data_IF_187306580281
#
_entry.id   IF_187306580281
#
_cell.length_a   1.000
_cell.length_b   1.000
_cell.length_c   1.000
_cell.angle_alpha   90.00
_cell.angle_beta   90.00
_cell.angle_gamma   90.00
#
_symmetry.space_group_name_H-M   'P 1'
#
loop_
_entity.id
_entity.type
_entity.pdbx_description
1 polymer ?
#
# COMPACT_ATOMS: atom_id res chain seq x y z
N UNK A 1 18.06 19.65 4.79
CA UNK A 1 17.00 19.16 3.59
C UNK A 1 15.67 18.50 4.46
N UNK A 2 14.95 18.87 3.13
CA UNK A 2 13.33 18.20 3.95
C UNK A 2 13.86 16.84 3.95
N UNK A 3 13.49 15.46 4.66
CA UNK A 3 13.78 14.43 4.76
C UNK A 3 12.23 13.79 3.91
N UNK A 4 12.32 12.74 2.82
CA UNK A 4 11.66 12.58 1.90
C UNK A 4 10.23 11.82 2.57
N UNK A 5 10.19 11.54 3.72
CA UNK A 5 8.86 11.30 4.13
C UNK A 5 8.32 12.14 4.98
N UNK A 6 8.80 13.31 4.68
CA UNK A 6 8.24 14.52 5.86
C UNK A 6 7.77 15.39 4.17
N UNK A 7 7.95 15.35 3.23
CA UNK A 7 7.23 15.94 1.98
C UNK A 7 5.71 15.82 2.05
N UNK A 8 5.01 16.45 2.27
CA UNK A 8 4.04 16.54 1.52
C UNK A 8 3.22 15.95 0.17
N UNK A 9 3.16 14.87 0.17
CA UNK A 9 3.14 14.07 -1.69
C UNK A 9 2.26 14.97 -2.31
N UNK A 10 0.97 16.36 -2.04
CA UNK A 10 0.43 16.65 -3.01
C UNK A 10 1.54 18.20 -3.57
N UNK A 11 1.97 18.82 -2.59
CA UNK A 11 2.92 20.11 -2.60
C UNK A 11 3.93 19.95 -4.06
N UNK A 12 4.23 18.26 -3.43
CA UNK A 12 5.63 17.46 -4.19
C UNK A 12 5.22 16.87 -5.95
N UNK A 13 4.17 16.78 -5.69
CA UNK A 13 3.03 16.39 -6.86
C UNK A 13 3.64 17.74 -7.78
N UNK A 14 2.49 18.95 -7.59
CA UNK A 14 2.42 20.10 -8.20
C UNK A 14 3.72 20.72 -8.38
N UNK A 15 4.90 20.87 -7.51
CA UNK A 15 6.45 21.54 -8.23
C UNK A 15 6.69 20.64 -8.88
N UNK A 16 6.74 19.40 -8.91
CA UNK A 16 7.75 18.35 -10.06
C UNK A 16 6.36 18.42 -11.26
N UNK A 17 5.28 18.84 -11.31
CA UNK A 17 4.31 18.50 -12.37
C UNK A 17 4.36 20.20 -13.14
N UNK A 18 4.92 21.00 -12.97
CA UNK A 18 5.22 22.48 -13.35
C UNK A 18 7.00 21.65 -14.26
N UNK A 19 7.69 21.35 -14.00
CA UNK A 19 9.10 21.62 -14.36
C UNK A 19 9.42 20.57 -15.24
N UNK A 20 10.14 21.11 -16.40
CA UNK A 20 10.22 21.47 -17.78
C UNK A 20 11.18 20.06 -17.79
N UNK A 21 10.83 18.92 -18.98
CA UNK A 21 11.74 18.00 -18.80
C UNK A 21 10.89 16.50 -19.91
N UNK A 22 11.28 15.72 -20.30
CA UNK A 22 10.90 14.32 -20.69
C UNK A 22 9.73 13.64 -20.18
N UNK A 23 9.13 14.45 -20.13
CA UNK A 23 7.41 13.64 -19.56
C UNK A 23 6.86 12.62 -20.25
N UNK A 24 6.39 11.22 -19.48
CA UNK A 24 6.10 10.25 -20.56
C UNK A 24 4.94 10.29 -19.37
N UNK A 25 3.29 10.24 -19.98
CA UNK A 25 1.99 9.94 -19.79
C UNK A 25 1.19 8.90 -20.19
N UNK A 26 0.79 8.33 -19.41
CA UNK A 26 -0.37 7.51 -19.39
C UNK A 26 -1.48 8.20 -18.99
N UNK A 27 -2.88 8.23 -19.92
CA UNK A 27 -3.85 8.34 -19.45
C UNK A 27 -4.54 7.07 -19.01
N UNK A 28 -5.51 6.66 -18.15
CA UNK A 28 -6.05 5.98 -17.46
C UNK A 28 -7.28 5.70 -17.26
N UNK A 29 -7.77 4.77 -16.79
CA UNK A 29 -9.13 4.72 -16.65
C UNK A 29 -9.31 3.74 -15.69
N UNK A 30 -9.27 4.09 -13.79
CA UNK A 30 -9.47 3.35 -12.67
C UNK A 30 -10.89 2.98 -12.37
N UNK A 31 -10.80 1.35 -12.19
CA UNK A 31 -11.63 0.90 -11.54
C UNK A 31 -11.57 1.16 -9.97
N UNK A 32 -11.07 2.25 -9.50
CA UNK A 32 -10.78 2.31 -7.81
C UNK A 32 -10.65 3.45 -7.64
N UNK A 33 -11.09 3.86 -6.31
CA UNK A 33 -11.07 5.13 -5.72
C UNK A 33 -9.80 5.95 -6.44
N UNK A 34 -9.96 7.20 -6.79
CA UNK A 34 -8.76 8.02 -7.95
C UNK A 34 -8.66 9.39 -6.89
N UNK A 35 -7.46 9.68 -6.60
CA UNK A 35 -7.18 10.98 -5.98
C UNK A 35 -7.72 12.51 -6.67
N UNK A 36 -8.28 13.09 -5.59
CA UNK A 36 -8.92 13.93 -6.18
C UNK A 36 -7.89 15.97 -6.28
N UNK A 37 -6.62 15.23 -5.76
CA UNK A 37 -5.23 15.98 -6.07
C UNK A 37 -4.26 15.69 -6.39
N UNK A 38 -3.42 16.34 -7.31
CA UNK A 38 -2.31 15.49 -7.56
C UNK A 38 -1.56 15.02 -6.55
N UNK A 39 -1.16 13.67 -6.87
CA UNK A 39 -0.15 13.22 -5.48
C UNK A 39 1.15 12.24 -6.49
N UNK A 40 2.26 13.00 -5.61
CA UNK A 40 3.56 12.21 -5.87
C UNK A 40 3.53 10.44 -5.21
N UNK A 41 4.21 9.39 -5.82
CA UNK A 41 4.20 8.66 -5.25
C UNK A 41 5.35 7.58 -6.35
N UNK A 42 5.89 6.83 -5.18
CA UNK A 42 7.15 6.54 -5.12
C UNK A 42 7.06 5.04 -5.60
N UNK A 43 7.35 4.33 -6.79
CA UNK A 43 7.78 2.83 -6.82
C UNK A 43 8.79 3.03 -7.41
N UNK A 44 9.35 1.45 -7.05
CA UNK A 44 10.73 0.77 -7.59
C UNK A 44 11.57 1.70 -7.66
N UNK A 45 12.12 3.18 -6.70
CA UNK A 45 12.87 3.90 -6.50
C UNK A 45 12.80 5.14 -7.84
N UNK A 46 11.49 5.29 -8.13
CA UNK A 46 11.34 6.20 -9.11
C UNK A 46 10.08 7.25 -8.60
N UNK A 47 9.79 8.46 -8.95
CA UNK A 47 8.71 8.90 -8.65
C UNK A 47 7.50 9.43 -9.66
N UNK A 48 6.16 9.09 -9.32
CA UNK A 48 5.20 8.87 -10.36
C UNK A 48 4.02 10.19 -9.69
N UNK A 49 3.95 10.90 -10.68
CA UNK A 49 2.90 11.47 -10.82
C UNK A 49 1.67 11.74 -10.94
N UNK A 50 0.36 11.06 -10.16
CA UNK A 50 -0.43 11.06 -10.67
C UNK A 50 -1.66 12.15 -10.29
N UNK A 51 -2.21 12.32 -12.00
CA UNK A 51 -3.22 13.72 -12.14
C UNK A 51 -4.45 13.11 -11.29
N UNK A 52 -5.31 13.83 -11.49
CA UNK A 52 -6.37 13.29 -10.15
C UNK A 52 -7.44 14.33 -11.63
N UNK A 53 -8.60 13.26 -10.37
CA UNK A 53 -10.35 13.58 -11.02
C UNK A 53 -10.38 14.51 -9.71
N UNK A 54 -10.58 15.84 -10.19
CA UNK A 54 -11.65 16.89 -9.26
C UNK A 54 -13.21 16.58 -9.41
N UNK A 55 -13.88 16.23 -8.46
CA UNK A 55 -15.70 16.41 -9.08
C UNK A 55 -15.84 17.61 -9.91
N UNK A 56 -15.50 18.76 -10.00
CA UNK A 56 -15.88 19.91 -10.38
C UNK A 56 -15.05 20.34 -11.79
N UNK A 57 -13.94 19.26 -12.41
CA UNK A 57 -13.19 19.62 -13.61
C UNK A 57 -12.83 18.56 -14.39
N UNK A 58 -13.02 18.95 -15.95
CA UNK A 58 -12.95 17.85 -16.82
C UNK A 58 -11.38 17.68 -16.67
N UNK A 59 -10.45 17.19 -16.02
CA UNK A 59 -9.26 16.86 -15.41
C UNK A 59 -9.34 15.07 -15.86
N UNK A 60 -8.62 14.54 -16.52
CA UNK A 60 -8.15 13.51 -16.82
C UNK A 60 -7.28 12.49 -15.59
N UNK A 61 -7.60 11.74 -15.29
CA UNK A 61 -6.90 10.78 -14.55
C UNK A 61 -5.81 10.03 -15.45
N UNK A 62 -4.69 10.37 -15.03
CA UNK A 62 -3.04 9.74 -15.71
C UNK A 62 -2.40 9.60 -14.71
N UNK A 63 -1.41 8.71 -15.22
CA UNK A 63 0.13 8.37 -14.55
C UNK A 63 1.50 9.09 -14.97
N UNK A 64 2.14 9.93 -15.04
CA UNK A 64 3.58 10.75 -15.30
C UNK A 64 4.52 10.16 -14.61
N UNK A 65 5.77 9.88 -15.58
CA UNK A 65 6.77 10.27 -14.90
C UNK A 65 8.14 10.77 -15.91
N UNK A 66 8.34 11.37 -15.24
CA UNK A 66 9.98 12.32 -15.94
C UNK A 66 10.84 11.51 -16.46
N UNK A 67 11.14 11.24 -17.76
CA UNK A 67 12.21 9.84 -17.98
C UNK A 67 13.28 10.53 -18.15
N UNK A 68 13.85 11.50 -18.11
CA UNK A 68 14.74 12.27 -18.11
C UNK A 68 15.69 12.19 -16.72
N UNK A 69 15.49 12.49 -15.77
CA UNK A 69 15.37 12.28 -14.51
C UNK A 69 16.29 10.88 -14.28
N UNK A 70 15.59 9.57 -14.47
CA UNK A 70 15.96 8.07 -14.33
C UNK A 70 16.71 7.75 -16.01
N UNK A 71 17.19 8.69 -16.95
CA UNK A 71 17.96 8.21 -18.08
C UNK A 71 17.14 7.55 -18.63
N UNK A 72 16.01 7.05 -18.52
CA UNK A 72 15.21 6.12 -19.45
C UNK A 72 15.29 7.22 -20.93
N UNK A 73 15.02 5.93 -21.39
CA UNK A 73 14.09 6.02 -22.72
C UNK A 73 12.53 6.26 -22.77
N UNK A 74 11.70 6.67 -23.87
CA UNK A 74 10.65 6.92 -23.68
C UNK A 74 9.78 5.71 -23.64
N UNK A 75 10.36 4.33 -24.60
CA UNK A 75 9.82 2.83 -24.10
C UNK A 75 10.22 2.40 -22.42
N UNK A 76 11.50 3.08 -21.86
CA UNK A 76 11.19 2.03 -20.74
C UNK A 76 10.65 3.39 -19.89
N UNK A 77 10.17 3.97 -20.21
CA UNK A 77 9.67 4.70 -19.23
C UNK A 77 7.89 4.65 -19.55
N UNK A 78 7.37 4.08 -20.28
CA UNK A 78 6.26 3.49 -21.00
C UNK A 78 6.34 2.16 -19.84
N UNK A 79 7.06 1.02 -20.17
CA UNK A 79 7.40 0.22 -19.13
C UNK A 79 6.85 0.56 -17.73
N UNK A 80 7.51 1.66 -16.90
CA UNK A 80 7.95 1.74 -15.57
C UNK A 80 6.39 1.77 -15.19
N UNK A 81 5.90 2.76 -16.25
CA UNK A 81 4.05 3.18 -16.32
C UNK A 81 3.47 1.73 -16.34
N UNK A 82 3.67 1.35 -16.88
CA UNK A 82 3.03 -0.22 -16.91
C UNK A 82 3.17 -0.91 -16.13
N UNK A 83 4.22 -1.28 -15.72
CA UNK A 83 4.76 -1.74 -13.95
C UNK A 83 4.02 -1.46 -12.75
N UNK A 84 3.89 -0.01 -12.71
CA UNK A 84 3.62 0.36 -11.52
C UNK A 84 2.01 0.46 -12.14
N UNK A 85 1.45 0.79 -12.92
CA UNK A 85 -0.26 0.48 -13.02
C UNK A 85 -0.18 -1.38 -12.19
N UNK A 86 0.47 -2.09 -12.76
CA UNK A 86 0.00 -3.66 -12.54
C UNK A 86 0.31 -3.62 -10.69
N UNK A 87 1.32 -3.23 -10.45
CA UNK A 87 1.61 -3.11 -9.15
C UNK A 87 0.43 -2.25 -8.18
N UNK A 88 -0.10 -1.49 -8.46
CA UNK A 88 -1.58 -1.02 -8.23
C UNK A 88 -2.40 -1.33 -8.20
N UNK A 89 -3.12 -2.00 -9.73
CA UNK A 89 -3.99 -3.01 -9.75
C UNK A 89 -4.18 -4.23 -8.56
N UNK A 90 -2.73 -4.90 -7.96
CA UNK A 90 -2.64 -6.14 -7.26
C UNK A 90 -3.17 -5.43 -5.92
N UNK A 91 -2.62 -4.48 -5.94
CA UNK A 91 -2.43 -4.03 -4.24
C UNK A 91 -4.30 -3.31 -3.72
N UNK A 92 -4.63 -2.44 -5.21
CA UNK A 92 -6.09 -2.52 -4.46
C UNK A 92 -7.07 -2.95 -5.00
N UNK A 93 -6.81 -4.40 -5.43
CA UNK A 93 -7.51 -5.05 -6.04
C UNK A 93 -8.53 -4.94 -6.78
N UNK A 94 -8.37 -3.92 -7.69
CA UNK A 94 -9.40 -3.27 -9.35
C UNK A 94 -8.70 -2.88 -10.04
N UNK A 95 -8.88 -2.72 -11.28
CA UNK A 95 -8.50 -2.82 -12.32
C UNK A 95 -8.12 -1.38 -12.88
N UNK A 96 -7.53 -1.02 -13.94
CA UNK A 96 -6.85 -0.21 -14.10
C UNK A 96 -6.68 -0.29 -15.31
N UNK A 97 -7.23 0.48 -16.35
CA UNK A 97 -7.02 0.49 -18.07
C UNK A 97 -6.01 1.61 -18.29
N UNK A 98 -5.14 1.39 -19.28
CA UNK A 98 -4.09 2.68 -20.26
C UNK A 98 -4.91 2.35 -21.42
N UNK A 99 -5.60 4.06 -21.12
CA UNK A 99 -6.76 4.52 -22.58
C UNK A 99 -5.48 4.76 -23.58
N UNK A 100 -4.70 5.76 -23.62
CA UNK A 100 -3.78 6.66 -24.50
C UNK A 100 -2.28 7.08 -23.70
N UNK A 101 -1.72 7.13 -24.81
CA UNK A 101 -0.11 7.28 -23.81
C UNK A 101 -0.04 9.18 -24.47
N UNK A 102 0.44 9.90 -24.00
CA UNK A 102 1.14 11.33 -24.25
C UNK A 102 2.44 11.54 -23.80
N UNK A 103 2.53 12.73 -23.44
CA UNK A 103 4.11 13.45 -22.90
C UNK A 103 4.66 14.96 -24.03
N UNK A 104 5.89 15.34 -22.83
CA UNK A 104 6.79 15.91 -23.68
C UNK A 104 7.43 16.94 -22.72
N UNK A 105 7.46 18.01 -23.08
CA UNK A 105 8.19 19.00 -21.98
C UNK A 105 7.41 19.39 -20.77
N UNK A 106 6.66 19.14 -20.89
CA UNK A 106 5.29 19.53 -19.92
C UNK A 106 4.29 17.93 -19.35
N UNK A 107 3.95 17.22 -18.36
CA UNK A 107 3.10 16.53 -18.56
C UNK A 107 1.64 16.53 -18.59
N UNK A 108 1.07 16.73 -19.97
CA UNK A 108 -0.40 17.12 -20.01
C UNK A 108 -0.98 15.84 -20.69
N UNK A 109 -1.87 15.32 -19.68
CA UNK A 109 -3.24 14.17 -20.02
C UNK A 109 -3.55 14.57 -21.55
N UNK A 110 -4.22 13.37 -21.89
CA UNK A 110 -5.06 13.41 -23.35
C UNK A 110 -5.89 12.20 -23.04
N UNK A 111 -7.09 12.27 -23.44
CA UNK A 111 -8.42 11.51 -23.57
C UNK A 111 -9.74 11.95 -23.37
N UNK A 112 -10.71 10.81 -23.05
CA UNK A 112 -11.92 10.99 -22.21
C UNK A 112 -12.34 10.78 -20.76
N UNK A 113 -12.72 11.49 -20.11
CA UNK A 113 -13.32 11.21 -18.58
C UNK A 113 -14.10 9.78 -18.67
N UNK A 114 -14.06 8.73 -18.07
CA UNK A 114 -14.50 7.69 -17.36
C UNK A 114 -14.43 7.21 -16.18
N UNK A 115 -15.49 7.19 -15.32
CA UNK A 115 -15.79 6.44 -13.94
C UNK A 115 -15.62 8.01 -13.22
N UNK A 116 -16.15 7.45 -11.93
CA UNK A 116 -16.49 8.97 -10.82
C UNK A 116 -16.00 8.39 -9.40
N UNK A 117 -15.45 7.28 -8.95
CA UNK A 117 -14.84 7.13 -7.35
C UNK A 117 -13.24 7.62 -7.26
N UNK A 118 -13.71 8.84 -6.26
CA UNK A 118 -12.51 9.23 -6.02
C UNK A 118 -11.79 9.42 -4.95
N UNK A 119 -11.04 9.84 -4.07
CA UNK A 119 -10.43 9.51 -2.60
C UNK A 119 -9.45 10.84 -2.66
N UNK A 120 -9.24 11.45 -1.27
CA UNK A 120 -8.75 12.71 -1.11
C UNK A 120 -7.19 12.11 -1.19
N UNK A 121 -6.90 10.92 -0.99
CA UNK A 121 -5.31 10.59 -0.76
C UNK A 121 -5.60 8.69 -1.30
N UNK A 122 -4.48 8.42 -2.00
CA UNK A 122 -4.27 6.89 -2.89
C UNK A 122 -3.43 6.60 -1.68
N UNK A 123 -3.63 5.43 -0.84
CA UNK A 123 -2.90 4.95 -0.11
C UNK A 123 -1.64 3.97 -1.55
N UNK A 124 -0.37 3.77 -0.78
CA UNK A 124 0.65 3.21 -1.71
C UNK A 124 1.31 2.57 -1.12
N UNK A 125 1.64 2.63 0.29
CA UNK A 125 2.61 2.21 1.25
C UNK A 125 3.04 1.01 0.75
N UNK A 126 2.49 -0.38 0.25
CA UNK A 126 2.20 -1.51 0.15
C UNK A 126 2.41 -2.15 -1.41
N UNK A 127 2.87 -0.80 -2.16
CA UNK A 127 3.05 -1.84 -3.85
C UNK A 127 4.02 -2.97 -3.90
N UNK A 128 3.79 -4.11 -4.50
CA UNK A 128 4.54 -4.93 -4.57
C UNK A 128 5.55 -4.52 -5.74
N UNK A 129 6.89 -4.85 -5.29
CA UNK A 129 7.85 -5.07 -6.11
C UNK A 129 8.34 -6.59 -6.61
N UNK A 130 7.93 -6.43 -8.18
CA UNK A 130 8.28 -8.32 -8.04
C UNK A 130 9.70 -8.16 -8.44
N UNK A 131 10.22 -9.84 -8.39
CA UNK A 131 11.68 -10.05 -8.48
C UNK A 131 12.04 -11.22 -9.44
N UNK A 132 10.57 -11.76 -10.41
CA UNK A 132 11.11 -12.38 -11.55
C UNK A 132 9.92 -11.75 -12.82
N UNK A 133 10.56 -12.23 -14.14
CA UNK A 133 9.70 -12.51 -15.25
C UNK A 133 8.59 -12.76 -15.07
N UNK A 134 8.19 -13.85 -14.61
CA UNK A 134 7.14 -14.71 -14.52
C UNK A 134 6.07 -14.10 -13.00
N UNK A 135 6.18 -13.56 -12.41
CA UNK A 135 5.92 -12.54 -11.75
C UNK A 135 5.26 -11.47 -12.25
N UNK A 136 6.31 -10.85 -12.62
CA UNK A 136 5.87 -9.27 -13.74
C UNK A 136 4.84 -9.36 -14.52
N UNK A 137 4.94 -10.73 -15.80
CA UNK A 137 3.85 -11.46 -16.48
C UNK A 137 2.62 -11.78 -15.60
N UNK A 138 2.64 -12.20 -14.34
CA UNK A 138 1.40 -12.21 -14.09
C UNK A 138 0.56 -11.05 -13.27
N UNK A 139 1.19 -10.38 -12.81
CA UNK A 139 0.30 -9.24 -12.17
C UNK A 139 0.25 -8.43 -13.77
N UNK A 140 1.01 -8.43 -14.67
CA UNK A 140 0.38 -7.95 -15.84
C UNK A 140 -1.04 -8.38 -16.29
N UNK A 141 -0.81 -9.35 -16.57
CA UNK A 141 -1.84 -10.00 -17.00
C UNK A 141 -3.46 -10.24 -16.10
N UNK A 142 -2.76 -10.34 -14.97
CA UNK A 142 -4.18 -10.09 -13.90
C UNK A 142 -4.71 -8.71 -14.28
N UNK A 143 -3.75 -7.75 -14.02
CA UNK A 143 -4.18 -6.30 -14.15
C UNK A 143 -5.02 -6.25 -15.61
N UNK A 144 -4.50 -6.55 -17.17
CA UNK A 144 -5.77 -6.82 -18.15
C UNK A 144 -7.22 -7.63 -17.71
N UNK A 145 -6.66 -8.99 -16.96
CA UNK A 145 -7.99 -9.52 -16.51
C UNK A 145 -9.16 -8.51 -16.36
N UNK A 146 -8.72 -8.41 -15.09
CA UNK A 146 -9.66 -7.55 -13.72
C UNK A 146 -10.00 -6.00 -15.24
N UNK A 147 -9.61 -5.53 -15.65
CA UNK A 147 -9.57 -4.36 -16.76
C UNK A 147 -10.52 -4.19 -17.69
N UNK A 148 -10.81 -5.44 -18.27
CA UNK A 148 -11.25 -5.27 -19.30
C UNK A 148 -13.36 -5.80 -18.99
N UNK A 149 -13.78 -4.76 -19.93
CA UNK A 149 -15.06 -5.28 -20.16
C UNK A 149 -15.68 -6.74 -20.81
N UNK A 150 -14.88 -7.03 -21.99
CA UNK A 150 -14.75 -7.90 -22.39
C UNK A 150 -14.64 -9.57 -21.79
N UNK A 151 -15.63 -9.91 -21.79
CA UNK A 151 -15.81 -11.58 -20.65
C UNK A 151 -14.70 -12.39 -21.11
N UNK A 152 -14.73 -12.58 -22.47
CA UNK A 152 -13.77 -13.49 -23.16
C UNK A 152 -12.25 -13.12 -23.31
N UNK A 153 -11.71 -12.23 -23.36
CA UNK A 153 -10.51 -11.84 -22.75
C UNK A 153 -9.98 -11.68 -21.75
N UNK A 154 -10.96 -11.54 -20.72
CA UNK A 154 -10.90 -10.73 -19.35
C UNK A 154 -10.35 -12.38 -18.81
N UNK A 155 -11.37 -13.48 -19.08
CA UNK A 155 -11.12 -15.07 -19.14
C UNK A 155 -9.91 -15.98 -19.38
N UNK A 156 -9.14 -15.09 -20.56
CA UNK A 156 -8.27 -15.90 -20.83
C UNK A 156 -6.87 -14.89 -20.34
N UNK A 157 -6.91 -13.36 -20.07
CA UNK A 157 -6.01 -12.94 -19.43
C UNK A 157 -5.72 -13.71 -17.96
N UNK A 158 -6.65 -13.73 -16.81
CA UNK A 158 -6.89 -14.37 -15.99
C UNK A 158 -6.75 -16.06 -15.73
N UNK A 159 -6.76 -16.49 -16.64
CA UNK A 159 -6.02 -18.41 -17.02
C UNK A 159 -5.11 -18.01 -17.65
N UNK A 160 -4.29 -16.81 -17.92
CA UNK A 160 -2.74 -16.85 -18.58
C UNK A 160 -1.86 -16.79 -16.89
N UNK A 161 -2.55 -15.55 -15.91
CA UNK A 161 -1.80 -15.89 -14.52
C UNK A 161 -1.57 -17.18 -14.17
N UNK A 162 -2.48 -17.85 -14.22
CA UNK A 162 -2.37 -19.08 -13.66
C UNK A 162 -1.39 -20.19 -14.01
N UNK A 163 -1.33 -19.66 -15.83
CA UNK A 163 -0.43 -20.18 -16.62
C UNK A 163 0.82 -20.20 -16.80
N UNK A 164 1.22 -18.78 -16.29
CA UNK A 164 2.90 -18.29 -16.25
C UNK A 164 3.24 -18.70 -15.17
N UNK A 165 2.30 -19.09 -13.93
CA UNK A 165 2.84 -19.45 -12.40
C UNK A 165 2.73 -20.92 -12.16
N UNK A 166 2.22 -21.47 -13.27
CA UNK A 166 2.20 -23.29 -13.29
C UNK A 166 1.83 -23.56 -14.70
N UNK A 167 3.20 -23.56 -15.52
CA UNK A 167 3.53 -23.56 -17.11
C UNK A 167 3.18 -25.29 -17.06
N UNK A 168 3.35 -25.93 -16.50
CA UNK A 168 2.45 -27.87 -16.53
C UNK A 168 1.80 -27.90 -16.19
N UNK A 169 1.05 -28.26 -17.34
CA UNK A 169 -0.34 -28.93 -17.06
C UNK A 169 -1.28 -29.74 -16.49
N UNK A 170 -0.50 -30.46 -16.20
CA UNK A 170 -0.71 -31.57 -15.22
C UNK A 170 -0.80 -31.09 -13.88
N UNK A 171 0.46 -29.99 -13.32
CA UNK A 171 0.44 -29.99 -12.75
C UNK A 171 -0.94 -28.72 -11.88
N UNK A 172 -0.66 -27.81 -12.97
CA UNK A 172 -1.66 -26.91 -12.75
C UNK A 172 -3.17 -27.24 -13.00
N UNK A 173 -3.44 -28.65 -13.16
CA UNK A 173 -5.15 -29.42 -13.04
C UNK A 173 -4.78 -29.50 -11.88
N UNK A 174 -4.04 -30.72 -11.46
CA UNK A 174 -3.64 -30.78 -9.72
C UNK A 174 -4.32 -29.47 -8.61
N UNK A 175 -3.51 -28.75 -9.22
CA UNK A 175 -3.42 -27.65 -8.26
C UNK A 175 -4.90 -26.91 -8.63
N UNK A 176 -5.33 -26.44 -9.70
CA UNK A 176 -6.76 -25.90 -9.54
C UNK A 176 -8.12 -26.69 -8.73
N UNK A 177 -7.72 -27.93 -8.96
CA UNK A 177 -8.69 -28.63 -7.95
C UNK A 177 -8.26 -28.88 -6.45
N UNK A 178 -6.84 -28.64 -6.37
CA UNK A 178 -6.94 -28.60 -4.91
C UNK A 178 -7.40 -26.84 -4.44
N UNK A 179 -7.19 -26.04 -5.31
CA UNK A 179 -7.34 -24.71 -4.93
C UNK A 179 -9.14 -24.46 -4.63
N UNK A 180 -9.59 -25.16 -5.13
CA UNK A 180 -11.43 -24.99 -5.00
C UNK A 180 -11.86 -24.86 -3.34
N UNK A 181 -10.92 -25.56 -2.83
CA UNK A 181 -11.12 -25.73 -1.07
C UNK A 181 -10.70 -24.50 -0.42
N UNK A 182 -10.26 -23.66 -1.08
CA UNK A 182 -9.34 -22.11 -0.53
C UNK A 182 -10.04 -21.13 -0.94
N UNK A 183 -10.54 -20.94 -2.25
CA UNK A 183 -11.55 -19.99 -2.56
C UNK A 183 -12.03 -19.09 -0.80
N UNK A 184 -12.11 -18.03 -1.09
CA UNK A 184 -12.41 -16.91 0.11
C UNK A 184 -13.23 -15.78 -0.69
N UNK A 185 -13.71 -15.74 -1.73
CA UNK A 185 -14.40 -14.45 -2.71
C UNK A 185 -16.09 -15.32 -2.34
N UNK A 186 -16.88 -14.76 -2.12
CA UNK A 186 -18.01 -15.23 -1.72
C UNK A 186 -18.82 -15.84 -3.21
N UNK A 187 -18.32 -15.15 -4.63
CA UNK A 187 -19.00 -15.11 -5.96
C UNK A 187 -18.62 -16.14 -6.40
N UNK A 188 -17.05 -16.36 -6.12
CA UNK A 188 -16.60 -17.47 -6.59
C UNK A 188 -16.57 -18.66 -5.89
N UNK A 189 -16.95 -19.01 -4.53
CA UNK A 189 -18.01 -20.08 -4.10
C UNK A 189 -18.87 -20.30 -4.60
N UNK A 190 -19.85 -19.80 -4.89
CA UNK A 190 -21.21 -19.47 -5.35
C UNK A 190 -21.22 -20.32 -7.10
N UNK A 191 -20.27 -19.62 -7.37
CA UNK A 191 -19.59 -20.45 -8.95
C UNK A 191 -19.09 -21.98 -8.99
N UNK A 192 -18.13 -21.76 -8.28
CA UNK A 192 -17.97 -22.96 -7.95
C UNK A 192 -18.84 -24.29 -7.90
N UNK A 193 -19.74 -23.81 -6.68
CA UNK A 193 -20.91 -24.76 -6.23
C UNK A 193 -21.66 -24.89 -7.42
N UNK A 194 -22.06 -23.70 -8.78
CA UNK A 194 -22.96 -24.19 -9.53
C UNK A 194 -22.48 -25.30 -10.48
N UNK A 195 -21.23 -25.07 -11.01
CA UNK A 195 -20.60 -26.11 -11.82
C UNK A 195 -20.79 -27.30 -10.96
N UNK A 196 -20.21 -27.66 -10.14
CA UNK A 196 -20.18 -28.95 -9.74
C UNK A 196 -22.03 -29.54 -9.25
N UNK A 197 -22.82 -28.63 -9.01
CA UNK A 197 -23.96 -29.26 -8.43
C UNK A 197 -24.93 -29.20 -10.27
N UNK A 198 -24.23 -28.77 -11.39
CA UNK A 198 -24.17 -29.52 -12.48
C UNK A 198 -23.57 -31.02 -12.98
N UNK A 199 -22.88 -31.23 -11.87
CA UNK A 199 -21.92 -32.47 -11.68
C UNK A 199 -21.13 -32.29 -12.79
N UNK A 200 -20.24 -31.44 -13.29
CA UNK A 200 -19.09 -31.26 -13.79
C UNK A 200 -17.71 -30.76 -12.90
N UNK A 201 -16.62 -31.67 -13.29
CA UNK A 201 -15.22 -31.16 -13.11
C UNK A 201 -15.22 -29.82 -13.09
N UNK A 202 -14.89 -28.89 -12.47
CA UNK A 202 -14.51 -27.69 -12.65
C UNK A 202 -13.54 -27.10 -13.07
N UNK A 203 -12.26 -27.80 -12.41
CA UNK A 203 -10.79 -27.76 -13.16
C UNK A 203 -11.12 -28.23 -15.00
N UNK A 204 -11.58 -29.19 -15.36
CA UNK A 204 -12.00 -29.74 -16.41
C UNK A 204 -12.99 -28.40 -17.08
N UNK A 205 -14.10 -28.17 -16.71
CA UNK A 205 -14.68 -27.05 -17.27
C UNK A 205 -13.77 -26.03 -17.58
N UNK A 206 -13.23 -25.41 -16.62
CA UNK A 206 -12.67 -24.20 -16.83
C UNK A 206 -11.33 -24.32 -18.08
N UNK A 207 -11.16 -25.33 -17.72
CA UNK A 207 -10.30 -25.95 -19.00
C UNK A 207 -10.51 -25.80 -20.59
N UNK A 208 -11.64 -26.65 -20.85
CA UNK A 208 -12.34 -27.19 -21.88
C UNK A 208 -13.42 -26.19 -22.46
N UNK A 209 -14.41 -26.02 -21.56
CA UNK A 209 -15.45 -25.08 -22.02
C UNK A 209 -15.28 -23.30 -22.03
N UNK A 210 -13.89 -22.88 -21.14
CA UNK A 210 -13.38 -21.99 -20.81
C UNK A 210 -12.51 -21.90 -21.75
N UNK A 211 -11.50 -21.75 -21.34
CA UNK A 211 -9.66 -21.48 -22.10
C UNK A 211 -9.95 -21.86 -23.14
N UNK A 212 -10.17 -23.38 -23.68
CA UNK A 212 -9.97 -24.00 -24.82
C UNK A 212 -11.21 -23.29 -25.58
N UNK A 213 -12.09 -23.13 -25.11
CA UNK A 213 -13.45 -22.99 -26.24
C UNK A 213 -13.71 -21.31 -26.67
N UNK A 214 -12.65 -20.13 -25.96
CA UNK A 214 -12.73 -19.13 -26.19
C UNK A 214 -11.57 -18.73 -27.29
N UNK A 215 -10.04 -19.84 -27.25
CA UNK A 215 -9.22 -19.57 -28.01
C UNK A 215 -9.33 -20.33 -28.99
N UNK A 216 -10.19 -21.59 -29.35
CA UNK A 216 -10.09 -22.26 -30.43
C UNK A 216 -11.11 -22.54 -30.96
N UNK A 217 -11.81 -21.61 -32.49
CA UNK A 217 -12.74 -21.48 -32.66
C UNK A 217 -13.20 -22.73 -34.21
N UNK A 218 -11.87 -23.45 -33.86
CA UNK A 218 -12.00 -24.81 -35.24
C UNK A 218 -12.56 -25.69 -34.58
N UNK A 219 -12.87 -25.98 -32.46
CA UNK A 219 -13.03 -27.22 -32.37
C UNK A 219 -14.40 -26.68 -31.45
N UNK A 220 -15.18 -27.78 -31.48
CA UNK A 220 -16.48 -27.78 -30.52
C UNK A 220 -15.64 -28.47 -28.82
N UNK A 221 -16.02 -27.55 -27.67
CA UNK A 221 -16.84 -26.63 -27.84
C UNK A 221 -15.99 -25.21 -28.09
N UNK A 222 -16.84 -24.37 -29.16
CA UNK A 222 -15.85 -23.37 -29.18
C UNK A 222 -17.26 -21.93 -28.54
N UNK A 223 -16.55 -20.57 -28.07
CA UNK A 223 -17.28 -19.60 -28.01
C UNK A 223 -17.78 -18.58 -29.03
N UNK A 224 -18.64 -18.43 -29.14
CA UNK A 224 -19.65 -17.20 -29.88
C UNK A 224 -19.66 -16.21 -29.36
N UNK A 225 -18.48 -14.51 -29.66
CA UNK A 225 -19.27 -13.44 -29.00
C UNK A 225 -20.59 -13.15 -29.10
N UNK A 226 -20.95 -13.21 -30.50
CA UNK A 226 -22.58 -12.76 -30.33
C UNK A 226 -23.62 -13.86 -29.89
N UNK A 227 -22.93 -15.35 -29.17
CA UNK A 227 -24.44 -15.90 -28.29
C UNK A 227 -24.09 -15.18 -27.04
N UNK A 228 -25.28 -14.71 -26.63
CA UNK A 228 -25.69 -13.92 -25.02
C UNK A 228 -25.30 -15.12 -24.30
N UNK A 229 -25.61 -16.51 -24.11
CA UNK A 229 -25.81 -17.40 -23.15
C UNK A 229 -24.39 -17.36 -23.11
N UNK A 230 -23.40 -17.72 -23.98
CA UNK A 230 -21.75 -17.65 -24.01
C UNK A 230 -20.99 -16.78 -22.88
N UNK A 231 -21.65 -15.02 -23.25
CA UNK A 231 -21.22 -14.28 -22.85
C UNK A 231 -21.60 -14.10 -21.45
N UNK A 232 -23.13 -14.30 -21.09
CA UNK A 232 -23.25 -14.48 -19.63
C UNK A 232 -22.63 -15.86 -18.85
N UNK A 233 -22.60 -16.61 -19.74
CA UNK A 233 -21.84 -17.91 -18.84
C UNK A 233 -20.12 -17.51 -18.58
N UNK A 234 -19.52 -17.21 -19.77
CA UNK A 234 -17.97 -16.42 -19.09
C UNK A 234 -17.99 -15.65 -17.75
N UNK A 235 -19.19 -14.58 -18.11
CA UNK A 235 -19.02 -13.51 -17.39
C UNK A 235 -19.15 -13.75 -15.56
N UNK A 236 -20.51 -15.12 -15.84
CA UNK A 236 -20.52 -15.29 -14.50
C UNK A 236 -19.03 -16.17 -13.89
N UNK A 237 -18.24 -17.10 -14.68
CA UNK A 237 -16.74 -17.33 -14.67
C UNK A 237 -15.98 -16.74 -14.07
N UNK A 238 -16.01 -15.28 -14.31
CA UNK A 238 -14.51 -14.53 -13.82
C UNK A 238 -14.50 -14.52 -12.50
N UNK A 239 -15.92 -14.57 -11.31
CA UNK A 239 -15.08 -14.30 -9.98
C UNK A 239 -14.33 -15.28 -9.56
N UNK A 240 -14.94 -16.66 -10.38
CA UNK A 240 -13.95 -17.83 -9.42
C UNK A 240 -12.48 -17.64 -10.45
N UNK A 241 -12.16 -17.33 -11.34
CA UNK A 241 -11.34 -17.38 -12.31
C UNK A 241 -10.08 -16.39 -11.57
N UNK A 242 -11.07 -15.08 -11.35
CA UNK A 242 -10.22 -14.19 -10.14
C UNK A 242 -9.35 -14.84 -9.31
N UNK A 243 -10.03 -15.19 -8.65
CA UNK A 243 -9.92 -15.96 -7.11
C UNK A 243 -8.47 -16.56 -7.40
N UNK A 244 -9.20 -17.61 -8.25
CA UNK A 244 -8.16 -18.65 -8.63
C UNK A 244 -6.58 -17.87 -9.08
N UNK A 245 -6.82 -17.07 -9.75
CA UNK A 245 -5.58 -16.05 -9.92
C UNK A 245 -4.69 -15.59 -9.14
N UNK A 246 -5.62 -14.98 -8.14
CA UNK A 246 -5.28 -14.49 -7.05
C UNK A 246 -4.33 -15.30 -6.03
N UNK A 247 -4.93 -16.83 -5.62
CA UNK A 247 -4.22 -17.87 -5.27
C UNK A 247 -3.05 -17.94 -5.80
N UNK A 248 -2.88 -18.36 -6.79
CA UNK A 248 -2.30 -18.65 -7.65
C UNK A 248 -0.84 -17.61 -7.85
N UNK A 249 -1.26 -16.53 -7.63
CA UNK A 249 -0.43 -15.35 -7.27
C UNK A 249 0.30 -15.70 -6.13
N UNK A 250 -0.36 -15.69 -5.40
CA UNK A 250 0.29 -15.49 -3.31
C UNK A 250 0.92 -17.01 -3.03
N UNK A 251 0.48 -18.18 -3.79
CA UNK A 251 1.04 -18.98 -3.23
C UNK A 251 2.43 -19.60 -4.47
N UNK A 252 2.67 -18.95 -5.45
CA UNK A 252 3.62 -19.49 -6.57
C UNK A 252 4.48 -18.08 -6.69
N UNK A 253 4.18 -17.09 -5.82
CA UNK A 253 5.02 -15.96 -6.33
C UNK A 253 5.48 -15.27 -4.59
N UNK A 254 6.44 -14.64 -4.52
CA UNK A 254 6.74 -13.11 -3.40
C UNK A 254 5.40 -12.64 -3.39
N UNK A 255 4.49 -12.39 -4.24
CA UNK A 255 3.45 -11.28 -3.56
C UNK A 255 2.56 -11.44 -3.11
N UNK A 256 2.27 -10.68 -2.09
CA UNK A 256 0.81 -11.45 -0.97
C UNK A 256 -0.37 -10.36 -1.27
N UNK A 257 -1.57 -11.23 -1.51
CA UNK A 257 -2.70 -9.96 -1.40
C UNK A 257 -2.57 -9.10 -0.20
N UNK A 258 -3.38 -8.09 -0.79
CA UNK A 258 -4.19 -6.86 0.35
C UNK A 258 -4.31 -7.63 1.49
N UNK A 259 -5.35 -8.47 1.63
CA UNK A 259 -6.04 -9.04 2.60
C UNK A 259 -4.96 -9.27 3.59
N UNK A 260 -4.15 -10.56 2.67
CA UNK A 260 -2.97 -11.36 3.71
C UNK A 260 -2.46 -10.87 4.21
N UNK A 261 -1.98 -9.34 3.67
CA UNK A 261 -0.79 -8.85 3.94
C UNK A 261 -1.42 -7.41 5.06
N UNK A 262 -3.14 -7.48 5.15
CA UNK A 262 -3.68 -6.83 6.49
C UNK A 262 -3.99 -7.84 7.91
N UNK A 263 -4.12 -9.00 7.24
CA UNK A 263 -4.54 -10.00 8.45
C UNK A 263 -3.61 -10.66 9.04
N UNK A 264 -2.13 -10.61 8.08
CA UNK A 264 -1.00 -11.07 8.94
C UNK A 264 -0.06 -10.17 9.33
N UNK A 265 -0.76 -9.08 9.31
CA UNK A 265 0.12 -7.51 9.70
C UNK A 265 1.72 -7.57 9.17
N UNK A 266 2.01 -8.66 7.85
CA UNK A 266 3.19 -8.56 7.77
C UNK A 266 3.58 -6.92 7.28
N UNK A 267 3.51 -5.91 7.34
CA UNK A 267 4.14 -4.32 6.91
C UNK A 267 4.69 -3.92 8.63
N UNK A 268 3.91 -4.45 9.77
CA UNK A 268 3.91 -3.65 11.32
C UNK A 268 5.38 -3.68 11.60
N UNK A 269 6.09 -4.91 11.50
CA UNK A 269 7.41 -5.13 12.27
C UNK A 269 8.21 -5.62 10.88
N UNK A 270 8.22 -5.28 9.77
CA UNK A 270 8.71 -5.69 8.49
C UNK A 270 10.53 -5.16 8.27
N UNK A 271 10.81 -4.03 8.63
CA UNK A 271 12.16 -3.42 8.95
C UNK A 271 12.81 -3.49 10.39
N UNK A 272 11.29 -3.54 11.02
CA UNK A 272 12.66 -4.23 12.43
C UNK A 272 13.17 -5.99 12.43
N UNK A 273 12.48 -7.01 11.93
CA UNK A 273 13.04 -8.09 11.79
C UNK A 273 14.18 -8.40 11.36
N UNK A 274 14.52 -7.16 10.26
CA UNK A 274 15.64 -6.89 9.41
C UNK A 274 16.93 -6.52 10.57
N UNK A 275 16.34 -6.23 11.72
CA UNK A 275 18.04 -5.70 12.94
C UNK A 275 17.73 -7.34 13.94
N UNK A 276 17.24 -7.54 14.27
CA UNK A 276 17.28 -8.66 15.08
C UNK A 276 17.86 -10.25 14.38
N UNK A 277 19.03 -11.28 15.04
CA UNK A 277 19.31 -12.05 14.39
C UNK A 277 18.20 -12.85 14.77
N UNK A 278 18.43 -13.55 13.53
CA UNK A 278 17.17 -15.12 13.52
C UNK A 278 16.39 -16.16 14.56
N UNK A 279 17.81 -15.73 15.95
CA UNK A 279 18.06 -16.80 17.06
C UNK A 279 17.22 -15.74 17.90
N UNK A 280 17.09 -14.86 17.89
CA UNK A 280 16.23 -13.55 18.70
C UNK A 280 14.79 -13.93 18.59
N UNK A 281 14.62 -13.59 17.10
CA UNK A 281 12.85 -13.25 16.87
C UNK A 281 12.20 -14.62 17.46
N UNK A 282 13.53 -16.15 16.63
CA UNK A 282 12.53 -17.28 17.47
C UNK A 282 12.33 -17.35 18.90
N UNK A 283 13.20 -16.69 19.82
CA UNK A 283 12.96 -16.74 21.48
C UNK A 283 11.70 -15.76 21.38
N UNK A 284 11.83 -14.70 21.08
CA UNK A 284 10.59 -13.53 21.58
C UNK A 284 9.25 -13.77 21.15
N UNK A 285 9.22 -14.61 20.16
CA UNK A 285 7.67 -15.37 19.50
C UNK A 285 7.73 -16.99 20.29
N UNK A 286 8.57 -17.31 20.65
CA UNK A 286 8.20 -18.18 21.52
C UNK A 286 8.30 -18.11 23.14
N UNK A 287 8.14 -16.56 23.66
CA UNK A 287 8.48 -15.71 25.46
C UNK A 287 9.36 -16.34 26.07
N UNK A 288 10.56 -16.98 25.02
CA UNK A 288 11.75 -17.41 26.00
C UNK A 288 12.42 -15.74 26.36
N UNK A 289 13.25 -16.23 27.57
CA UNK A 289 13.74 -15.05 27.80
C UNK A 289 15.24 -14.97 27.11
N UNK A 290 15.64 -13.52 26.97
CA UNK A 290 16.90 -13.37 26.04
C UNK A 290 18.46 -13.32 26.89
N UNK A 291 18.54 -14.24 26.86
CA UNK A 291 20.47 -14.30 27.51
C UNK A 291 20.84 -12.96 28.10
N UNK A 292 21.10 -12.89 29.28
CA UNK A 292 21.90 -11.86 29.65
C UNK A 292 23.43 -11.52 29.10
N UNK A 293 23.27 -10.39 28.55
CA UNK A 293 24.58 -9.87 27.71
C UNK A 293 24.23 -10.15 26.08
N UNK A 294 23.72 -10.79 25.90
CA UNK A 294 23.14 -10.28 24.35
C UNK A 294 22.94 -9.32 24.06
N UNK A 295 23.68 -8.67 22.76
CA UNK A 295 23.72 -7.80 21.94
C UNK A 295 23.21 -7.62 20.97
N UNK A 296 22.11 -6.63 20.51
CA UNK A 296 21.90 -6.26 18.99
C UNK A 296 22.03 -5.52 19.03
N UNK A 297 22.65 -4.80 17.52
CA UNK A 297 22.67 -3.97 17.31
C UNK A 297 21.94 -3.08 16.14
N UNK A 298 21.27 -2.11 17.27
CA UNK A 298 20.09 -1.21 17.31
C UNK A 298 20.70 0.11 16.26
N UNK A 299 19.75 1.04 15.83
CA UNK A 299 20.18 2.53 15.55
C UNK A 299 20.05 2.82 16.79
N UNK A 300 21.21 3.95 17.00
CA UNK A 300 21.10 4.75 18.18
C UNK A 300 20.01 5.76 17.88
N UNK A 301 19.93 6.51 17.06
CA UNK A 301 18.19 7.35 16.78
C UNK A 301 17.30 6.56 15.75
N UNK A 302 16.10 7.07 15.88
CA UNK A 302 15.27 6.82 15.50
C UNK A 302 14.25 8.17 14.44
N UNK A 303 12.97 8.33 13.86
CA UNK A 303 12.37 9.24 13.72
C UNK A 303 10.82 8.42 14.08
N UNK A 304 10.30 8.75 14.90
CA UNK A 304 8.80 8.99 15.09
C UNK A 304 7.70 10.18 14.17
N UNK A 305 6.87 9.19 13.85
CA UNK A 305 6.40 10.04 13.00
C UNK A 305 4.32 9.22 13.23
N UNK A 306 3.44 10.73 13.27
CA UNK A 306 2.47 9.92 13.23
C UNK A 306 1.97 10.65 11.85
N UNK A 307 0.95 9.43 10.75
CA UNK A 307 1.01 9.82 9.79
C UNK A 307 -0.47 9.82 9.66
N UNK A 308 -1.39 10.11 8.84
CA UNK A 308 -2.67 10.32 7.98
C UNK A 308 -2.59 11.06 6.54
N UNK A 309 -2.99 10.17 5.57
CA UNK A 309 -2.45 10.43 4.30
C UNK A 309 -1.27 11.58 4.08
N UNK A 310 -1.54 12.91 3.58
CA UNK A 310 -0.84 14.12 3.04
C UNK A 310 -0.22 14.57 4.98
N UNK A 311 -1.17 14.08 5.64
CA UNK A 311 -0.51 14.91 7.00
C UNK A 311 0.40 14.17 8.05
N UNK A 312 1.09 14.76 8.47
CA UNK A 312 2.25 14.28 9.04
C UNK A 312 3.38 14.99 9.76
N UNK A 313 3.26 14.40 11.58
CA UNK A 313 3.71 15.17 12.34
C UNK A 313 5.14 14.31 13.01
N UNK A 314 6.47 14.80 12.67
CA UNK A 314 7.42 14.05 13.52
C UNK A 314 8.12 14.65 14.91
N UNK A 315 8.95 13.41 15.16
CA UNK A 315 9.58 13.43 16.65
C UNK A 315 11.36 12.86 15.62
N UNK A 316 12.03 13.80 15.57
CA UNK A 316 13.47 13.62 15.12
C UNK A 316 14.35 12.92 16.34
N UNK A 317 15.47 12.37 15.77
CA UNK A 317 16.38 12.35 17.23
C UNK A 317 16.07 11.15 18.43
N UNK A 318 15.28 10.79 18.00
CA UNK A 318 14.40 10.20 19.39
C UNK A 318 15.73 8.83 19.90
N UNK A 319 15.42 8.76 20.85
CA UNK A 319 16.99 7.83 21.50
C UNK A 319 16.25 6.22 22.16
N UNK A 320 16.77 5.00 21.58
CA UNK A 320 15.80 3.93 22.00
C UNK A 320 15.81 3.82 23.38
N UNK A 321 15.21 3.67 24.21
CA UNK A 321 15.26 2.32 25.62
C UNK A 321 14.14 0.90 25.38
N UNK A 322 15.12 0.20 25.48
CA UNK A 322 14.18 -0.86 25.85
C UNK A 322 13.91 -1.26 27.41
N UNK A 323 12.32 -0.97 27.48
CA UNK A 323 11.75 -1.19 28.64
C UNK A 323 11.86 -3.35 29.47
N UNK A 324 12.04 -3.14 28.79
CA UNK A 324 11.82 -4.97 29.13
C UNK A 324 11.23 -5.74 27.59
N UNK A 325 11.45 -7.33 27.97
CA UNK A 325 10.82 -7.87 27.86
C UNK A 325 9.55 -8.38 27.89
N UNK A 326 8.19 -8.61 27.51
CA UNK A 326 6.85 -8.76 27.58
C UNK A 326 7.02 -10.64 26.49
N UNK A 327 5.96 -10.96 27.11
CA UNK A 327 5.38 -12.07 26.36
C UNK A 327 5.25 -11.77 24.94
N UNK A 328 6.14 -12.69 23.96
CA UNK A 328 5.93 -12.08 22.48
C UNK A 328 6.41 -11.21 22.00
N UNK A 329 7.46 -10.69 22.87
CA UNK A 329 8.16 -9.38 22.72
C UNK A 329 8.76 -8.05 22.94
N UNK A 330 8.69 -6.94 23.06
CA UNK A 330 9.90 -6.37 24.25
C UNK A 330 8.60 -4.85 23.60
N UNK A 331 8.99 -4.31 25.19
CA UNK A 331 9.14 -2.61 25.16
C UNK A 331 9.94 -1.98 24.76
N UNK A 332 9.61 -0.85 23.58
CA UNK A 332 10.61 -0.42 23.39
C UNK A 332 10.06 1.05 23.15
N UNK A 333 10.16 2.16 23.85
CA UNK A 333 10.30 3.00 24.51
C UNK A 333 11.23 3.94 23.20
N UNK A 334 10.57 5.32 22.86
CA UNK A 334 11.80 6.26 22.25
C UNK A 334 11.41 7.68 22.90
N UNK A 335 12.84 7.96 23.11
CA UNK A 335 12.82 9.26 23.50
C UNK A 335 13.25 10.49 23.47
N UNK A 336 13.02 11.72 23.58
CA UNK A 336 13.72 13.02 22.95
C UNK A 336 15.13 12.85 23.87
N UNK A 337 15.93 13.76 23.31
CA UNK A 337 17.83 14.10 23.95
C UNK A 337 17.43 14.22 25.45
N UNK A 338 15.90 15.06 25.38
CA UNK A 338 15.86 15.96 26.41
C UNK A 338 15.13 15.51 27.78
N UNK A 339 14.84 13.95 27.34
CA UNK A 339 13.86 13.99 27.86
C UNK A 339 12.32 14.20 28.21
N UNK A 340 11.91 15.48 27.67
CA UNK A 340 10.66 15.73 27.69
C UNK A 340 9.77 15.21 26.44
N UNK A 341 9.59 14.29 25.82
CA UNK A 341 8.71 13.10 25.34
C UNK A 341 9.08 12.02 25.29
N UNK A 342 8.09 11.06 25.47
CA UNK A 342 8.42 9.71 25.59
C UNK A 342 7.07 9.25 24.54
N UNK A 343 7.37 8.10 23.68
CA UNK A 343 6.90 7.34 23.13
C UNK A 343 6.37 5.94 22.96
N UNK A 344 6.19 5.64 23.70
CA UNK A 344 5.91 3.57 24.23
C UNK A 344 5.49 2.89 23.21
N UNK A 345 6.20 1.95 22.70
CA UNK A 345 5.93 0.89 21.70
C UNK A 345 6.02 -0.38 21.95
N UNK A 346 5.18 -1.39 21.86
CA UNK A 346 5.55 -2.74 22.01
C UNK A 346 5.98 -3.29 20.72
N UNK A 347 6.96 -3.74 20.24
CA UNK A 347 7.30 -5.20 19.46
C UNK A 347 6.53 -6.10 19.57
N UNK A 348 5.15 -6.62 19.23
CA UNK A 348 4.94 -8.12 19.14
C UNK A 348 5.35 -8.88 18.57
N UNK A 349 6.31 -9.47 18.52
CA UNK A 349 7.13 -10.66 16.95
C UNK A 349 6.24 -11.80 17.27
N UNK A 350 5.94 -12.51 17.91
CA UNK A 350 4.76 -13.30 17.88
C UNK A 350 3.57 -12.85 17.33
N UNK A 351 2.98 -12.09 16.88
CA UNK A 351 1.78 -12.02 16.57
C UNK A 351 2.06 -10.48 15.12
N UNK A 352 3.06 -10.04 15.26
CA UNK A 352 3.81 -9.11 13.96
C UNK A 352 3.30 -7.84 13.81
N UNK A 353 2.62 -7.94 15.21
CA UNK A 353 2.17 -6.10 15.66
C UNK A 353 2.88 -5.09 16.51
N UNK A 354 2.97 -4.43 16.00
CA UNK A 354 3.42 -2.66 16.34
C UNK A 354 2.69 -1.73 17.50
N UNK A 355 2.65 -2.34 18.32
CA UNK A 355 1.33 -1.80 19.16
C UNK A 355 1.92 -0.52 19.68
N UNK A 356 0.99 0.43 19.62
CA UNK A 356 1.03 1.81 20.22
C UNK A 356 -0.26 2.03 20.98
N UNK A 357 -0.19 2.68 22.20
CA UNK A 357 -1.73 2.84 22.67
C UNK A 357 -1.66 4.78 22.29
N UNK A 358 -2.73 4.66 21.64
CA UNK A 358 -2.79 6.60 20.94
C UNK A 358 -3.10 7.34 22.36
N UNK A 359 -3.63 6.93 23.41
CA UNK A 359 -3.98 7.72 24.63
C UNK A 359 -3.29 7.84 25.87
N UNK A 360 -2.23 6.97 26.06
CA UNK A 360 -1.44 6.58 27.00
C UNK A 360 0.29 6.37 26.24
N UNK A 361 0.12 5.98 25.21
CA UNK A 361 1.39 5.99 24.68
C UNK A 361 2.49 6.98 24.60
N UNK A 362 2.01 8.39 24.89
CA UNK A 362 2.86 9.50 24.55
C UNK A 362 2.76 10.16 25.84
N UNK A 363 4.00 9.93 26.68
CA UNK A 363 4.73 10.91 28.04
C UNK A 363 4.87 12.23 27.28
N UNK A 364 4.29 13.63 27.98
CA UNK A 364 5.03 14.76 27.74
C UNK A 364 5.38 15.30 28.93
N UNK A 365 6.78 16.14 29.62
CA UNK A 365 6.96 16.63 30.67
C UNK A 365 6.77 18.10 30.38
N UNK A 366 5.68 19.00 30.66
CA UNK A 366 5.24 20.01 30.54
C UNK A 366 6.73 21.26 31.06
N UNK A 367 6.83 22.06 30.00
CA UNK A 367 7.88 23.51 31.03
C UNK A 367 7.52 24.79 29.62
N UNK A 368 6.24 25.45 30.36
CA UNK A 368 5.63 26.56 29.02
C UNK A 368 6.88 27.52 29.49
N UNK A 369 7.95 27.73 30.25
CA UNK A 369 9.02 28.70 30.24
C UNK A 369 10.31 28.66 29.37
N UNK A 370 10.26 27.32 28.63
CA UNK A 370 11.02 26.99 27.50
C UNK A 370 10.61 27.11 26.22
N UNK A 371 11.25 27.54 25.43
CA UNK A 371 10.44 27.20 24.27
C UNK A 371 10.89 26.25 23.45
N UNK A 372 11.99 25.13 23.71
CA UNK A 372 11.88 24.10 22.87
C UNK A 372 10.94 23.10 23.87
N UNK A 373 10.29 22.64 25.09
CA UNK A 373 9.34 22.62 25.33
C UNK A 373 7.73 22.80 25.01
N UNK A 374 8.26 24.04 24.73
CA UNK A 374 6.89 24.72 23.91
C UNK A 374 6.61 23.90 22.68
N UNK A 375 7.12 23.56 22.04
CA UNK A 375 7.52 23.32 20.56
C UNK A 375 7.32 21.84 21.14
N UNK A 376 7.77 21.24 21.64
CA UNK A 376 7.13 19.43 22.06
C UNK A 376 6.34 19.28 22.34
N UNK A 377 5.67 20.44 22.83
CA UNK A 377 3.98 20.37 23.41
C UNK A 377 3.08 20.96 22.11
N UNK A 378 3.25 21.50 21.51
CA UNK A 378 2.72 21.75 20.09
C UNK A 378 3.03 20.74 19.26
N UNK A 379 4.37 20.18 19.40
CA UNK A 379 4.57 18.55 18.02
C UNK A 379 3.46 17.37 19.31
N UNK A 380 3.65 17.71 20.19
CA UNK A 380 3.04 16.61 20.83
C UNK A 380 0.92 16.36 20.43
N UNK A 381 0.70 17.21 20.80
CA UNK A 381 -1.06 17.59 20.57
C UNK A 381 -0.95 17.36 18.77
N UNK A 382 -0.39 17.85 18.08
CA UNK A 382 -0.57 17.56 16.52
C UNK A 382 -0.39 16.08 15.81
N UNK A 383 0.95 15.60 16.78
CA UNK A 383 1.03 14.05 16.45
C UNK A 383 0.01 13.51 17.52
N UNK A 384 -0.99 13.29 18.44
CA UNK A 384 -1.79 13.00 19.22
C UNK A 384 -3.41 12.99 18.40
N UNK A 385 -3.38 14.62 17.60
CA UNK A 385 -4.77 14.61 17.10
C UNK A 385 -4.89 14.13 15.76
N UNK A 386 -3.53 13.70 14.84
CA UNK A 386 -2.56 13.07 14.04
C UNK A 386 -3.74 11.51 14.00
N UNK A 387 -3.11 11.16 15.31
CA UNK A 387 -3.19 9.29 15.21
C UNK A 387 -4.79 9.12 15.21
N UNK A 388 -5.46 9.97 16.36
CA UNK A 388 -6.69 9.88 17.08
C UNK A 388 -7.82 10.19 15.54
N UNK A 389 -7.04 10.61 14.36
CA UNK A 389 -7.58 11.03 13.90
C UNK A 389 -8.19 9.96 12.28
N UNK A 390 -7.52 8.62 12.68
CA UNK A 390 -7.68 7.99 12.20
C UNK A 390 -6.14 7.97 10.99
N UNK A 391 -5.05 8.22 12.03
CA UNK A 391 -3.49 7.93 11.25
C UNK A 391 -3.29 6.50 12.32
N UNK A 392 -1.69 6.69 11.86
CA UNK A 392 -1.05 5.58 12.66
C UNK A 392 0.33 6.46 12.84
N UNK A 393 0.79 5.57 13.43
CA UNK A 393 2.50 5.90 13.84
C UNK A 393 3.46 4.90 12.92
N UNK A 394 4.42 5.57 12.52
CA UNK A 394 5.24 4.80 11.75
C UNK A 394 6.88 4.86 12.33
N UNK A 395 7.98 4.48 12.76
CA UNK A 395 8.92 4.34 13.20
C UNK A 395 9.71 4.00 12.29
N UNK A 396 10.82 4.89 11.66
CA UNK A 396 12.23 5.00 10.77
C UNK A 396 13.37 5.14 11.60
N UNK A 397 14.52 4.57 10.15
CA UNK A 397 15.47 4.77 10.44
C UNK A 397 16.11 6.27 11.13
N UNK A 398 17.53 6.90 11.35
CA UNK A 398 17.58 8.17 11.73
C UNK A 398 17.86 9.04 10.40
N UNK A 399 18.13 8.84 9.39
CA UNK A 399 18.47 9.38 8.08
C UNK A 399 16.73 9.31 7.28
N UNK A 400 15.88 8.20 7.24
CA UNK A 400 14.31 8.65 7.03
C UNK A 400 14.19 7.58 5.69
N UNK A 401 15.19 7.04 5.48
CA UNK A 401 14.92 5.84 4.68
C UNK A 401 14.69 5.08 4.11
N UNK A 402 14.35 4.14 5.28
CA UNK A 402 13.82 2.62 5.82
C UNK A 402 12.94 2.76 6.94
N UNK A 403 11.41 2.83 6.18
CA UNK A 403 10.12 2.56 7.75
C UNK A 403 10.97 1.34 8.48
N UNK A 404 10.56 1.11 9.58
CA UNK A 404 11.25 0.17 10.30
C UNK A 404 9.75 -0.62 10.50
N UNK A 405 8.91 -0.09 11.26
CA UNK A 405 7.74 -0.49 11.81
C UNK A 405 6.65 0.76 11.32
N UNK A 406 5.15 0.25 11.56
CA UNK A 406 3.73 0.95 11.29
C UNK A 406 2.62 0.58 12.21
N UNK A 407 2.13 1.47 12.87
CA UNK A 407 1.36 0.74 13.46
C UNK A 407 -0.37 0.50 12.60
N UNK A 408 -1.19 -0.19 13.65
CA UNK A 408 -2.82 -0.16 13.00
C UNK A 408 -2.96 1.04 12.76
N UNK A 409 -4.24 1.90 12.04
CA UNK A 409 -4.73 3.22 12.09
C UNK A 409 -5.57 2.94 13.31
N UNK A 410 -5.47 4.03 14.25
CA UNK A 410 -6.12 4.40 15.44
C UNK A 410 -7.56 4.48 14.93
N UNK A 411 -8.69 3.72 14.98
CA UNK A 411 -9.66 3.78 14.65
C UNK A 411 -10.69 4.00 15.55
N UNK A 412 -10.86 5.49 16.36
CA UNK A 412 -11.46 5.69 17.76
C UNK A 412 -13.09 4.78 17.73
N UNK A 413 -13.46 4.37 18.37
CA UNK A 413 -14.66 3.52 18.79
C UNK A 413 -15.94 3.88 19.57
N UNK A 414 -16.88 4.55 19.51
CA UNK A 414 -17.81 5.29 20.44
C UNK A 414 -17.37 6.26 21.13
N UNK A 415 -16.53 7.40 19.96
CA UNK A 415 -16.18 8.86 20.44
C UNK A 415 -15.78 9.37 19.62
N UNK A 416 -15.79 10.78 19.47
CA UNK A 416 -15.26 11.47 18.42
C UNK A 416 -14.09 11.86 19.09
N UNK A 417 -13.19 12.82 18.00
CA UNK A 417 -12.07 13.49 18.19
C UNK A 417 -12.37 15.03 18.69
N UNK A 418 -11.89 15.43 20.14
CA UNK A 418 -12.46 17.19 20.11
C UNK A 418 -11.62 17.94 19.16
N UNK A 419 -11.34 18.04 18.05
CA UNK A 419 -11.05 18.91 17.38
C UNK A 419 -10.76 20.39 18.08
N UNK A 420 -11.92 20.86 18.50
CA UNK A 420 -11.89 22.16 19.08
C UNK A 420 -10.95 22.33 20.31
N UNK A 421 -10.85 21.58 21.25
CA UNK A 421 -10.18 21.18 22.22
C UNK A 421 -8.64 21.53 21.63
N UNK A 422 -7.88 20.57 20.77
CA UNK A 422 -6.71 20.72 19.89
C UNK A 422 -6.57 21.94 18.89
N UNK A 423 -7.74 22.70 18.27
CA UNK A 423 -7.47 23.92 18.07
C UNK A 423 -7.42 24.94 18.55
N UNK A 424 -7.74 24.84 20.43
CA UNK A 424 -8.00 25.72 21.07
C UNK A 424 -6.52 25.59 22.17
N UNK A 425 -5.59 24.64 22.47
CA UNK A 425 -4.55 24.32 22.98
C UNK A 425 -3.35 25.01 22.12
N UNK A 426 -3.65 24.54 20.94
CA UNK A 426 -2.53 24.86 19.90
C UNK A 426 -2.40 26.63 19.72
N UNK A 427 -3.12 26.94 19.38
CA UNK A 427 -3.59 29.08 19.61
C UNK A 427 -2.94 29.08 20.86
N UNK A 428 -3.33 28.36 21.92
CA UNK A 428 -2.83 29.14 23.24
C UNK A 428 -1.27 28.99 23.15
N UNK A 429 -0.69 28.13 23.20
CA UNK A 429 0.88 27.44 22.59
C UNK A 429 1.68 28.38 21.80
N UNK A 430 0.88 28.69 20.70
CA UNK A 430 1.41 29.50 19.50
C UNK A 430 1.37 30.68 20.19
N UNK A 431 0.84 31.63 21.05
CA UNK A 431 1.13 32.73 22.01
C UNK A 431 1.47 32.67 22.65
N UNK A 432 2.18 31.58 23.84
CA UNK A 432 3.14 31.61 24.51
C UNK A 432 4.41 31.09 23.79
N UNK A 433 4.82 30.74 22.75
CA UNK A 433 5.85 30.96 21.88
C UNK A 433 6.12 31.97 21.20
N UNK A 434 5.00 32.90 20.38
CA UNK A 434 5.32 34.27 19.81
C UNK A 434 6.09 35.07 21.09
N UNK A 435 5.54 34.86 22.18
CA UNK A 435 5.77 35.42 23.61
C UNK A 435 7.29 35.75 24.06
N UNK A 436 8.03 33.95 23.48
CA UNK A 436 9.30 33.98 24.00
C UNK A 436 10.28 33.85 23.20
N UNK A 437 9.99 33.60 21.60
CA UNK A 437 10.77 34.15 20.83
C UNK A 437 10.74 35.64 21.02
N UNK A 438 9.68 36.54 21.44
CA UNK A 438 9.97 38.02 21.49
C UNK A 438 11.21 38.70 22.22
N UNK A 439 11.63 37.44 23.54
CA UNK A 439 12.03 37.78 24.56
C UNK A 439 13.83 37.52 24.60
N UNK A 440 13.70 36.53 23.83
CA UNK A 440 15.03 35.83 22.98
C UNK A 440 16.40 36.60 22.46
N UNK A 441 15.62 37.81 21.47
CA UNK A 441 15.88 38.54 20.54
C UNK A 441 16.48 40.07 20.88
N UNK A 442 16.53 40.33 22.35
CA UNK A 442 17.42 41.79 22.88
C UNK A 442 18.45 41.13 23.90
#
# INVERSE_FOLDING_TARGET
>A
MTKKFMLNSFNEAERQAQEQGKWVVATVEPRMSWPTKQQIVEFDGKDFVLFPQPPEADLRSAIAIRADRYRLSMEEARREIMRFCSALTWSQGSGLSIVTWGGGNLPRPVGVQRGRVVTNFLETTHLPVTKTDEERAAIALYREGVSLDNPFYAFLSLYKVISVLLPKGKDRGSWVTSALNRLDNHLAKERCDAIMGDGSDVGLYLFEEGRNAVAHAEKHPFVNPDEVDDHFRLTQDLPLLRNLAELAIEENSSLKRSHTLWSEHLYELAGFRKLFPAQILQMLERSEPIPEGTTVDLPERYIVLARRGPESYSFEDMIPEIGGQIEGGLVFDLVTPDDAVRIRTVLSFADERLIFDALSGIGFTPNRNDLNYVQHEINSLNFSRCILSNGHLEIWDQEGEIMLGRSETCIPVNCFVDDGYYESELSALEIIQDSLDSHGSE
#
